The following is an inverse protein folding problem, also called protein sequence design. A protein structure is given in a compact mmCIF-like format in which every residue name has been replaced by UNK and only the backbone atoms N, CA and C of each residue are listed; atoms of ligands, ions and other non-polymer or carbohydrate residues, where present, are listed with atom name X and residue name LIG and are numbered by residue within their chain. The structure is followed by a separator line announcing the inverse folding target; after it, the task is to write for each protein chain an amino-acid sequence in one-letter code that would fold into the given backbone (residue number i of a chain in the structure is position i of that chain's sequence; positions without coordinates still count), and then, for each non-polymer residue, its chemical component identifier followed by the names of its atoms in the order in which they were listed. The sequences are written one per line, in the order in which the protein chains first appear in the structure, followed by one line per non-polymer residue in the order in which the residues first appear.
data_IF_221280052295
#
_entry.id   IF_221280052295
#
_cell.length_a   1.000
_cell.length_b   1.000
_cell.length_c   1.000
_cell.angle_alpha   90.00
_cell.angle_beta   90.00
_cell.angle_gamma   90.00
#
_symmetry.space_group_name_H-M   'P 1'
#
loop_
_entity.id
_entity.type
_entity.pdbx_description
1 polymer ?
#
# COMPACT_ATOMS: atom_id res chain seq x y z
N UNK A 1 -18.18 21.68 -1.15
CA UNK A 1 -17.64 21.50 -2.04
C UNK A 1 -15.76 21.51 -2.18
N UNK A 2 -15.29 22.76 -1.23
CA UNK A 2 -13.81 22.53 -0.70
C UNK A 2 -13.27 21.37 -0.23
N UNK A 3 -14.41 20.64 1.05
CA UNK A 3 -14.01 19.61 1.37
C UNK A 3 -13.80 18.28 0.51
N UNK A 4 -14.46 18.18 -0.67
CA UNK A 4 -14.40 17.32 -1.10
C UNK A 4 -13.01 16.91 -2.16
N UNK A 5 -12.52 18.21 -2.49
CA UNK A 5 -11.37 18.26 -3.46
C UNK A 5 -10.02 18.10 -2.45
N UNK A 6 -10.27 18.51 -1.48
CA UNK A 6 -9.49 17.74 -0.22
C UNK A 6 -9.50 16.62 -0.06
N UNK A 7 -10.31 15.88 0.23
CA UNK A 7 -10.48 14.31 0.09
C UNK A 7 -9.74 13.45 -0.45
N UNK A 8 -10.50 13.60 -1.73
CA UNK A 8 -9.87 13.16 -3.07
C UNK A 8 -8.29 13.76 -2.91
N UNK A 9 -7.76 14.78 -3.13
CA UNK A 9 -6.38 14.59 -3.19
C UNK A 9 -5.59 13.97 -2.13
N UNK A 10 -6.12 14.07 -0.91
CA UNK A 10 -5.52 12.73 0.61
C UNK A 10 -4.88 11.30 -0.24
N UNK A 11 -6.51 11.00 -0.83
CA UNK A 11 -6.48 10.37 -0.89
C UNK A 11 -5.32 9.20 -2.50
N UNK A 12 -5.32 10.53 -3.36
CA UNK A 12 -4.53 10.58 -4.45
C UNK A 12 -3.58 10.42 -3.82
N UNK A 13 -2.86 11.29 -2.69
CA UNK A 13 -1.69 11.14 -1.66
C UNK A 13 -1.31 9.83 -1.28
N UNK A 14 -2.41 9.32 -0.40
CA UNK A 14 -2.22 8.02 -0.02
C UNK A 14 -1.90 6.54 -1.21
N UNK A 15 -1.98 6.98 -2.26
CA UNK A 15 -1.97 6.01 -3.18
C UNK A 15 -0.82 6.26 -4.04
N UNK A 16 -0.41 7.32 -4.03
CA UNK A 16 1.39 7.30 -4.21
C UNK A 16 2.08 7.39 -3.31
N UNK A 17 2.03 7.23 -1.72
CA UNK A 17 2.73 6.96 -1.50
C UNK A 17 2.90 5.84 -1.03
N UNK A 18 1.35 4.60 -1.05
CA UNK A 18 1.29 3.31 -0.94
C UNK A 18 2.32 2.96 -2.24
N UNK A 19 2.48 3.44 -3.38
CA UNK A 19 3.35 2.95 -4.69
C UNK A 19 5.05 2.95 -4.75
N UNK A 20 5.09 4.36 -3.53
CA UNK A 20 6.42 4.58 -3.27
C UNK A 20 7.00 3.49 -2.09
N UNK A 21 5.96 2.93 -0.96
CA UNK A 21 6.26 2.24 0.15
C UNK A 21 6.43 0.69 -0.42
N UNK A 22 6.07 0.65 -1.79
CA UNK A 22 6.10 -0.67 -2.56
C UNK A 22 7.15 -1.12 -3.00
N UNK A 23 7.48 0.26 -3.63
CA UNK A 23 9.04 0.01 -4.83
C UNK A 23 10.24 -0.26 -3.41
N UNK A 24 10.07 0.48 -2.35
CA UNK A 24 11.15 0.38 -1.24
C UNK A 24 11.39 -0.54 -0.38
N UNK A 25 10.02 -1.61 -0.18
CA UNK A 25 10.13 -2.50 0.38
C UNK A 25 10.52 -3.98 -0.47
N UNK A 26 9.82 -3.49 -1.72
CA UNK A 26 10.50 -4.95 -2.64
C UNK A 26 12.02 -4.79 -3.21
N UNK A 27 12.47 -3.62 -3.05
CA UNK A 27 13.93 -3.56 -3.32
C UNK A 27 14.92 -4.08 -1.79
N UNK A 28 14.48 -4.04 -1.01
CA UNK A 28 15.05 -4.29 0.50
C UNK A 28 14.57 -5.96 0.08
N UNK A 29 13.33 -6.08 0.06
CA UNK A 29 13.12 -7.90 0.45
C UNK A 29 13.93 -8.29 -1.06
N UNK A 30 14.08 -8.08 -2.22
CA UNK A 30 14.68 -8.84 -3.35
C UNK A 30 16.36 -9.27 -2.92
N UNK A 31 16.47 -8.07 -2.24
CA UNK A 31 18.07 -7.73 -1.80
C UNK A 31 18.71 -9.02 -0.58
N UNK A 32 17.67 -9.53 -0.19
CA UNK A 32 17.23 -10.04 1.24
C UNK A 32 18.08 -11.50 1.10
N UNK A 33 19.13 -12.08 1.44
CA UNK A 33 19.93 -13.25 1.42
C UNK A 33 18.56 -14.52 2.02
N UNK A 34 17.88 -14.14 2.98
CA UNK A 34 16.81 -15.08 3.98
C UNK A 34 15.78 -15.32 3.03
N UNK A 35 15.29 -14.97 1.68
CA UNK A 35 14.27 -15.44 0.91
C UNK A 35 15.31 -16.30 -0.07
N UNK A 36 14.17 -17.35 -0.60
CA UNK A 36 14.48 -18.14 -1.53
C UNK A 36 13.61 -17.85 -2.72
N UNK A 37 14.05 -18.04 -3.95
CA UNK A 37 13.23 -17.17 -5.12
C UNK A 37 11.59 -17.63 -5.13
N UNK A 38 11.44 -18.67 -5.21
CA UNK A 38 9.67 -19.21 -4.68
C UNK A 38 9.21 -18.10 -3.89
N UNK A 39 9.95 -17.74 -2.80
CA UNK A 39 8.88 -16.65 -1.35
C UNK A 39 9.13 -15.72 -2.21
N UNK A 40 10.14 -14.87 -2.92
CA UNK A 40 10.56 -14.01 -3.88
C UNK A 40 8.81 -13.34 -4.68
N UNK A 41 8.75 -14.63 -5.29
CA UNK A 41 7.93 -15.09 -6.70
C UNK A 41 6.39 -14.92 -5.62
N UNK A 42 6.03 -15.53 -4.73
CA UNK A 42 5.02 -15.69 -3.81
C UNK A 42 4.38 -13.69 -3.49
N UNK A 43 5.59 -13.15 -2.97
CA UNK A 43 5.51 -12.05 -2.53
C UNK A 43 5.16 -10.91 -3.44
N UNK A 44 6.07 -10.86 -4.78
CA UNK A 44 5.34 -9.89 -5.96
C UNK A 44 3.88 -10.26 -6.61
N UNK A 45 3.22 -11.77 -6.45
CA UNK A 45 2.22 -12.25 -6.60
C UNK A 45 1.18 -11.08 -5.57
N UNK A 46 1.39 -11.01 -4.28
CA UNK A 46 0.51 -10.09 -3.53
C UNK A 46 0.61 -8.97 -3.78
N UNK A 47 2.18 -8.38 -3.91
CA UNK A 47 2.15 -6.66 -3.82
C UNK A 47 1.66 -6.89 -5.40
N UNK A 48 1.47 -7.27 -6.58
CA UNK A 48 0.65 -7.07 -7.49
C UNK A 48 -1.01 -7.35 -7.40
N UNK A 49 -1.51 -8.28 -6.38
CA UNK A 49 -2.85 -7.86 -6.51
C UNK A 49 -3.13 -6.09 -5.37
N UNK A 50 -1.98 -6.19 -4.57
CA UNK A 50 -2.67 -4.77 -3.69
C UNK A 50 -2.30 -3.34 -4.89
N UNK A 51 -1.66 -3.46 -5.45
CA UNK A 51 -1.05 -2.71 -6.62
C UNK A 51 -2.44 -2.34 -7.67
N UNK A 52 -3.08 -3.67 -7.80
CA UNK A 52 -3.73 -3.83 -8.65
C UNK A 52 -5.59 -2.75 -8.38
N UNK A 53 -5.73 -3.42 -6.88
CA UNK A 53 -6.67 -3.14 -5.85
C UNK A 53 -6.78 -1.40 -6.56
N UNK A 54 -5.11 -0.85 -5.83
CA UNK A 54 -4.88 0.91 -5.79
C UNK A 54 -5.35 1.21 -6.81
N UNK A 55 -4.87 0.63 -8.37
CA UNK A 55 -5.30 1.01 -9.92
C UNK A 55 -6.72 1.26 -9.81
N UNK A 56 -7.61 0.34 -9.12
CA UNK A 56 -8.51 0.13 -9.57
C UNK A 56 -9.98 1.00 -8.51
N UNK A 57 -9.19 1.66 -7.44
CA UNK A 57 -9.61 2.69 -6.35
C UNK A 57 -9.42 4.39 -6.94
N UNK A 58 -8.30 4.29 -7.96
CA UNK A 58 -8.19 5.37 -8.56
C UNK A 58 -9.42 5.46 -9.72
N UNK A 59 -9.59 4.67 -10.37
CA UNK A 59 -10.81 4.33 -11.29
C UNK A 59 -12.18 5.05 -10.79
N UNK A 60 -11.80 4.71 -9.66
CA UNK A 60 -13.60 5.01 -8.78
C UNK A 60 -13.04 6.35 -8.43
N UNK A 61 -12.19 6.97 -8.01
CA UNK A 61 -11.77 8.36 -7.60
C UNK A 61 -12.61 9.28 -8.95
N UNK A 62 -12.00 8.79 -10.43
CA UNK A 62 -11.53 9.75 -11.84
C UNK A 62 -13.66 9.32 -11.90
N UNK A 63 -14.43 8.24 -11.65
CA UNK A 63 -15.88 8.72 -11.78
C UNK A 63 -16.90 9.24 -10.86
N UNK A 64 -15.95 9.41 -9.18
CA UNK A 64 -16.44 10.14 -8.73
C UNK A 64 -16.12 11.91 -9.00
N UNK A 65 -15.13 12.08 -10.01
CA UNK A 65 -14.65 13.43 -10.00
C UNK A 65 -15.69 14.22 -11.46
N UNK A 66 -15.66 13.19 -12.37
CA UNK A 66 -16.55 13.46 -13.48
C UNK A 66 -18.15 13.49 -13.20
N UNK A 67 -18.45 12.66 -11.97
CA UNK A 67 -20.12 12.83 -11.80
C UNK A 67 -20.19 13.99 -11.51
N UNK A 68 -19.48 15.42 -10.95
CA UNK A 68 -19.44 16.12 -9.96
C UNK A 68 -19.87 17.06 -11.47
N UNK A 69 -20.05 16.60 -12.09
CA UNK A 69 -20.19 17.44 -13.85
C UNK A 69 -22.24 16.22 -14.00
N UNK A 70 -22.43 15.61 -13.53
CA UNK A 70 -23.78 14.88 -13.97
C UNK A 70 -24.80 15.48 -12.39
N UNK A 71 -26.30 15.24 -12.48
CA UNK A 71 -27.48 15.46 -11.46
C UNK A 71 -27.42 14.71 -10.38
N UNK A 72 -26.01 14.31 -9.56
CA UNK A 72 -25.99 13.31 -8.35
C UNK A 72 -26.21 14.45 -6.88
N UNK A 73 -27.19 13.89 -5.84
CA UNK A 73 -27.14 14.31 -4.86
C UNK A 73 -25.50 14.50 -4.17
N UNK A 74 -25.07 15.42 -3.52
CA UNK A 74 -24.55 15.62 -2.29
C UNK A 74 -24.19 14.41 -1.42
N UNK A 75 -25.04 13.77 -0.80
CA UNK A 75 -25.19 12.88 0.19
C UNK A 75 -24.39 11.33 -0.78
N UNK A 76 -25.57 11.06 -1.88
CA UNK A 76 -24.57 10.02 -2.55
C UNK A 76 -23.24 10.06 -3.05
N UNK A 77 -23.04 10.82 -3.11
CA UNK A 77 -21.26 11.30 -3.76
C UNK A 77 -20.14 11.38 -2.48
N UNK A 78 -20.96 11.37 -1.63
CA UNK A 78 -20.15 11.92 0.17
C UNK A 78 -20.29 10.13 0.13
N UNK A 79 -21.07 9.76 0.31
CA UNK A 79 -21.37 8.08 0.18
C UNK A 79 -20.42 7.28 -0.59
N UNK A 80 -20.14 7.80 -1.81
CA UNK A 80 -18.87 7.46 -2.92
C UNK A 80 -17.41 7.54 -2.52
N UNK A 81 -17.14 8.97 -2.15
CA UNK A 81 -15.89 9.17 -1.56
C UNK A 81 -15.52 8.50 -0.41
N UNK A 82 -16.47 8.17 0.58
CA UNK A 82 -16.30 7.50 1.84
C UNK A 82 -15.78 6.11 1.85
N UNK A 83 -16.62 5.52 0.30
CA UNK A 83 -15.89 4.13 -0.15
C UNK A 83 -14.66 3.66 -0.55
N UNK A 84 -14.31 5.12 -1.08
CA UNK A 84 -13.40 5.18 -1.99
C UNK A 84 -12.03 5.26 -1.25
N UNK A 85 -12.60 6.03 0.04
CA UNK A 85 -11.45 6.37 1.15
C UNK A 85 -11.10 4.99 1.76
N UNK A 86 -12.00 4.32 2.05
CA UNK A 86 -11.91 3.10 2.70
C UNK A 86 -11.25 2.16 2.47
N UNK A 87 -11.20 1.93 1.01
CA UNK A 87 -10.38 0.91 0.14
C UNK A 87 -9.17 1.28 -0.03
N UNK A 88 -8.84 2.49 0.03
CA UNK A 88 -7.21 3.08 0.31
C UNK A 88 -6.73 2.98 0.98
N UNK A 89 -7.40 3.10 1.99
CA UNK A 89 -7.43 3.10 3.58
C UNK A 89 -6.82 1.22 4.15
N UNK A 90 -7.06 1.05 3.48
CA UNK A 90 -7.35 -1.07 3.48
C UNK A 90 -6.13 -1.11 2.38
N UNK A 91 -5.97 -1.54 1.73
CA UNK A 91 -4.60 -1.38 0.65
C UNK A 91 -3.38 -0.75 1.26
N UNK A 92 -3.32 0.16 1.96
CA UNK A 92 -2.17 1.24 2.46
C UNK A 92 -1.94 -0.20 3.79
N UNK A 93 -3.27 -0.40 4.81
CA UNK A 93 -2.97 -1.34 6.04
C UNK A 93 -2.46 -2.51 5.20
N UNK A 94 -2.70 -3.16 4.66
CA UNK A 94 -2.61 -4.66 3.65
C UNK A 94 -1.09 -4.94 3.12
N UNK A 95 -0.75 -3.57 2.58
CA UNK A 95 0.64 -3.39 1.87
C UNK A 95 1.80 -3.34 3.07
N UNK A 96 1.21 -2.83 4.60
CA UNK A 96 2.39 -2.34 5.29
C UNK A 96 2.07 -3.81 6.77
N UNK A 97 1.55 -4.30 6.52
CA UNK A 97 0.98 -5.78 7.34
C UNK A 97 2.11 -6.75 6.41
N UNK A 98 1.67 -7.13 4.95
CA UNK A 98 2.42 -7.48 4.50
C UNK A 98 4.00 -7.42 4.93
N UNK A 99 4.79 -6.23 4.39
CA UNK A 99 5.99 -5.99 4.71
C UNK A 99 6.40 -6.10 5.95
N UNK A 100 5.55 -5.98 7.04
CA UNK A 100 5.88 -6.08 8.20
C UNK A 100 6.12 -7.81 8.43
N UNK A 101 5.00 -8.36 7.75
CA UNK A 101 5.63 -9.95 8.19
C UNK A 101 6.83 -10.48 7.42
N UNK A 102 7.00 -9.74 6.18
CA UNK A 102 8.32 -10.32 5.40
C UNK A 102 9.54 -9.62 6.52
N UNK A 103 9.78 -8.74 6.85
CA UNK A 103 10.68 -7.69 7.46
C UNK A 103 10.75 -9.04 8.94
N UNK A 104 9.88 -9.22 9.57
CA UNK A 104 9.67 -9.94 10.74
C UNK A 104 10.13 -11.55 10.74
N UNK A 105 9.81 -12.09 9.59
CA UNK A 105 10.52 -13.60 9.01
C UNK A 105 11.64 -13.47 8.84
N UNK A 106 12.45 -12.26 7.67
CA UNK A 106 13.97 -12.33 7.39
C UNK A 106 14.41 -12.73 8.91
N UNK A 107 14.12 -11.37 9.58
CA UNK A 107 14.63 -11.27 11.56
C UNK A 107 14.84 -12.28 11.87
N UNK A 108 13.59 -13.32 12.10
CA UNK A 108 13.34 -14.18 12.84
C UNK A 108 14.10 -15.51 12.51
N UNK A 109 14.87 -15.39 10.87
CA UNK A 109 15.72 -16.65 9.82
C UNK A 109 17.48 -16.25 10.18
N UNK A 110 17.75 -14.80 10.79
CA UNK A 110 18.76 -14.59 11.21
C UNK A 110 19.52 -15.17 12.19
N UNK A 111 20.89 -15.90 12.00
CA UNK A 111 21.53 -17.21 12.93
C UNK A 111 22.29 -16.25 13.75
N UNK A 112 22.44 -15.17 14.07
CA UNK A 112 23.25 -14.51 15.07
C UNK A 112 22.22 -12.85 15.67
N UNK A 113 22.76 -12.80 16.85
CA UNK A 113 22.09 -11.40 17.58
C UNK A 113 23.09 -10.28 16.76
N UNK A 114 24.07 -10.79 15.84
CA UNK A 114 24.40 -9.43 15.36
C UNK A 114 23.77 -9.36 13.77
N UNK A 115 23.39 -10.72 13.27
CA UNK A 115 22.16 -10.45 11.93
C UNK A 115 21.52 -9.38 12.26
N UNK A 116 20.52 -10.17 13.43
CA UNK A 116 19.56 -9.32 14.03
C UNK A 116 19.52 -7.95 14.06
N UNK A 117 20.68 -7.35 14.73
CA UNK A 117 20.66 -6.09 14.72
C UNK A 117 21.00 -5.51 13.57
N UNK A 118 22.39 -5.97 12.70
CA UNK A 118 21.80 -5.47 10.99
C UNK A 118 20.40 -5.70 10.26
N UNK A 119 19.95 -6.81 10.34
CA UNK A 119 18.87 -6.38 9.92
C UNK A 119 17.35 -5.61 10.06
N UNK A 120 17.32 -5.62 11.63
CA UNK A 120 16.55 -4.60 12.24
C UNK A 120 17.17 -3.12 11.34
N UNK A 121 18.42 -2.72 11.53
CA UNK A 121 18.90 -1.37 10.66
C UNK A 121 18.41 -1.27 9.35
N UNK A 122 18.25 -2.54 8.45
CA UNK A 122 18.49 -2.60 7.21
C UNK A 122 17.38 -2.70 6.72
N UNK A 123 15.98 -2.64 7.24
CA UNK A 123 14.50 -2.83 7.39
C UNK A 123 14.11 -1.27 7.84
N UNK A 124 14.89 -0.64 8.75
CA UNK A 124 14.57 0.60 9.71
C UNK A 124 13.62 0.35 10.95
N UNK A 125 13.70 -0.76 11.37
CA UNK A 125 13.00 -1.47 12.22
C UNK A 125 13.93 -1.19 13.94
N UNK A 126 13.46 -0.60 14.73
CA UNK A 126 14.09 -0.07 15.67
C UNK A 126 13.43 -1.22 17.07
#
# INVERSE_FOLDING_TARGET
MIAYYGRIKEMTEKQAALVSQYNHAWNLLKSDKHFSVDELNYMQKVYSGILEESVKNLDEIFVIINAFKTQMTDAKRLELIDKAADRVDTNCSDLKQFNNQNYTLSIQRAQSENEVQTLKKYYGID
#
